data_IF_843914371933
#
_entry.id   IF_843914371933
#
_cell.length_a   1.000
_cell.length_b   1.000
_cell.length_c   1.000
_cell.angle_alpha   90.00
_cell.angle_beta   90.00
_cell.angle_gamma   90.00
#
_symmetry.space_group_name_H-M   'P 1'
#
loop_
_entity.id
_entity.type
_entity.pdbx_description
1 polymer ?
#
# COMPACT_ATOMS: atom_id res chain seq x y z
N UNK A 1 -6.93 -4.75 14.72
CA UNK A 1 -6.71 -3.47 15.14
C UNK A 1 -4.67 -2.87 14.70
N UNK A 2 -4.19 -3.19 15.37
CA UNK A 2 -2.57 -3.01 15.09
C UNK A 2 -2.50 -2.48 13.67
N UNK A 3 -2.20 -3.75 12.89
CA UNK A 3 -2.23 -3.53 11.09
C UNK A 3 -2.87 -2.34 10.36
N UNK A 4 -4.40 -2.37 11.09
CA UNK A 4 -5.08 -0.57 10.51
C UNK A 4 -4.24 0.54 10.57
N UNK A 5 -4.03 0.42 12.04
CA UNK A 5 -3.81 2.24 12.42
C UNK A 5 -1.69 2.34 12.22
N UNK A 6 -1.23 1.07 11.80
CA UNK A 6 -0.26 1.20 11.17
C UNK A 6 0.07 1.78 9.36
N UNK A 7 -1.15 1.16 8.79
CA UNK A 7 -1.37 1.90 7.59
C UNK A 7 -1.90 2.88 7.48
N UNK A 8 -2.79 3.28 8.37
CA UNK A 8 -3.28 4.91 8.26
C UNK A 8 -1.65 5.78 8.72
N UNK A 9 -1.05 5.26 9.27
CA UNK A 9 0.32 6.28 9.69
C UNK A 9 1.50 6.24 8.45
N UNK A 10 1.49 5.13 7.50
CA UNK A 10 2.02 4.92 6.23
C UNK A 10 1.07 5.81 5.15
N UNK A 11 -0.09 6.01 5.34
CA UNK A 11 -0.97 7.08 4.52
C UNK A 11 -0.21 8.76 4.62
N UNK A 12 -0.38 9.07 6.04
CA UNK A 12 -0.29 10.46 6.55
C UNK A 12 1.16 10.32 6.12
N UNK A 13 2.50 9.66 5.57
CA UNK A 13 3.39 10.28 5.06
C UNK A 13 3.87 9.12 3.89
N UNK A 14 2.59 9.35 3.29
CA UNK A 14 2.79 8.44 1.55
C UNK A 14 3.75 9.39 1.06
N UNK A 15 3.71 10.45 0.97
CA UNK A 15 4.54 11.44 -0.06
C UNK A 15 6.11 11.37 0.28
N UNK A 16 6.64 11.32 1.38
CA UNK A 16 7.95 10.69 1.94
C UNK A 16 8.72 9.77 1.88
N UNK A 17 7.88 8.83 1.56
CA UNK A 17 7.90 7.26 1.41
C UNK A 17 8.00 7.28 0.04
N UNK A 18 7.37 7.72 -0.83
CA UNK A 18 7.26 7.38 -2.44
C UNK A 18 8.34 8.29 -2.87
N UNK A 19 9.20 9.44 -2.48
CA UNK A 19 10.58 10.36 -2.77
C UNK A 19 11.46 9.46 -1.94
N UNK A 20 11.51 8.20 -1.43
CA UNK A 20 12.38 7.78 -1.06
C UNK A 20 12.74 6.34 -1.74
N UNK A 21 11.58 5.80 -1.82
CA UNK A 21 11.33 4.28 -2.84
C UNK A 21 11.56 4.24 -3.72
N UNK A 22 12.67 5.37 -4.65
CA UNK A 22 13.61 4.89 -5.83
C UNK A 22 13.10 5.71 -7.33
N UNK A 23 13.75 6.44 -7.83
CA UNK A 23 14.02 6.96 -8.93
C UNK A 23 12.60 6.20 -10.26
N UNK A 24 11.89 6.89 -10.71
CA UNK A 24 11.24 6.21 -11.90
C UNK A 24 10.19 5.50 -11.29
N UNK A 25 9.57 5.73 -10.39
CA UNK A 25 8.49 5.06 -9.41
C UNK A 25 7.43 5.45 -10.01
N UNK A 26 7.32 7.07 -10.66
CA UNK A 26 6.50 7.53 -11.69
C UNK A 26 6.08 7.32 -12.63
N UNK A 27 6.97 6.15 -13.81
CA UNK A 27 6.51 5.01 -14.69
C UNK A 27 5.81 3.72 -14.43
N UNK A 28 5.75 3.30 -13.02
CA UNK A 28 5.28 2.36 -12.78
C UNK A 28 3.70 2.11 -11.75
N UNK A 29 3.93 3.15 -10.69
CA UNK A 29 2.98 3.34 -10.28
C UNK A 29 2.10 4.40 -10.40
N UNK A 30 0.97 3.38 -11.33
CA UNK A 30 0.58 4.29 -12.82
C UNK A 30 -1.68 4.07 -12.40
N UNK A 31 -1.89 3.43 -11.43
CA UNK A 31 -2.81 3.35 -11.23
C UNK A 31 -3.24 1.54 -12.20
N UNK A 32 -2.55 1.19 -13.07
CA UNK A 32 -2.87 0.22 -14.03
C UNK A 32 -2.03 -0.89 -13.51
N UNK A 33 -1.81 -2.08 -14.40
CA UNK A 33 -1.27 -3.25 -14.02
C UNK A 33 -0.95 -3.62 -12.62
N UNK A 34 -1.83 -3.94 -11.60
CA UNK A 34 -2.01 -4.20 -10.22
C UNK A 34 -0.84 -3.04 -9.75
N UNK A 35 -0.79 -2.14 -10.36
CA UNK A 35 -0.06 -0.89 -9.43
C UNK A 35 -1.31 0.43 -9.01
N UNK A 36 -0.89 0.81 -7.68
CA UNK A 36 -1.59 1.76 -7.39
C UNK A 36 -1.09 3.15 -8.62
N UNK A 37 -2.04 4.10 -8.52
CA UNK A 37 -1.49 5.65 -8.52
C UNK A 37 -0.30 6.34 -7.68
N UNK A 38 0.06 7.05 -7.98
CA UNK A 38 1.68 7.42 -7.36
C UNK A 38 1.59 8.60 -6.34
N UNK A 39 0.22 9.59 -6.41
CA UNK A 39 -0.41 9.85 -5.83
C UNK A 39 -1.47 9.83 -4.55
N UNK A 40 -1.63 9.21 -5.21
CA UNK A 40 -3.51 8.50 -4.21
C UNK A 40 -2.66 7.20 -3.33
N UNK A 41 -2.84 7.43 -2.25
CA UNK A 41 -2.85 6.21 -0.94
C UNK A 41 -3.97 5.41 -0.52
N UNK A 42 -4.28 4.08 -1.20
CA UNK A 42 -5.07 3.38 -0.99
C UNK A 42 -4.67 2.04 -0.36
N UNK A 43 -5.47 1.73 0.78
CA UNK A 43 -5.53 0.04 0.88
C UNK A 43 -6.98 -0.70 1.13
N UNK A 44 -6.55 -1.76 1.28
CA UNK A 44 -7.59 -3.11 0.86
C UNK A 44 -7.27 -4.21 1.38
N UNK A 45 -8.43 -5.36 1.29
CA UNK A 45 -7.84 -6.75 1.34
C UNK A 45 -8.23 -7.23 0.47
N UNK A 46 -7.31 -8.53 -0.09
CA UNK A 46 -7.08 -9.05 -1.47
C UNK A 46 -7.25 -7.81 -2.57
N UNK A 47 -6.61 -6.54 -2.63
CA UNK A 47 -6.62 -5.45 -3.70
C UNK A 47 -5.29 -5.62 -4.04
N UNK A 48 -5.46 -6.17 -5.30
CA UNK A 48 -3.79 -5.67 -5.88
C UNK A 48 -3.41 -4.29 -6.72
N UNK A 49 -4.82 -3.52 -6.78
CA UNK A 49 -4.09 -2.22 -7.02
C UNK A 49 -4.09 -1.28 -6.23
N UNK A 50 -4.22 -1.80 -5.01
CA UNK A 50 -3.81 -0.82 -3.72
C UNK A 50 -2.24 -0.78 -3.76
N UNK A 51 -1.78 0.55 -2.93
CA UNK A 51 -0.83 0.67 -2.33
C UNK A 51 -0.39 -0.17 -1.23
N UNK A 52 -1.02 -0.22 -0.40
CA UNK A 52 -1.26 -1.62 0.89
C UNK A 52 -2.42 -2.43 0.74
N UNK A 53 -1.61 -3.90 0.31
CA UNK A 53 -2.52 -5.04 0.45
C UNK A 53 -2.76 -5.55 1.80
N UNK A 54 -4.29 -6.02 2.63
CA UNK A 54 -3.99 -6.77 3.44
C UNK A 54 -4.74 -8.44 2.76
N UNK A 55 -3.80 -9.51 3.10
CA UNK A 55 -4.12 -10.80 2.79
C UNK A 55 -5.88 -11.26 3.44
N UNK A 56 -6.31 -11.76 2.58
CA UNK A 56 -7.67 -11.93 3.28
C UNK A 56 -7.63 -12.93 4.40
N UNK A 57 -6.50 -13.98 4.11
CA UNK A 57 -6.52 -14.85 5.87
C UNK A 57 -5.58 -13.97 7.05
N UNK A 58 -5.03 -12.45 6.46
CA UNK A 58 -5.12 -11.50 7.13
C UNK A 58 -6.09 -11.18 8.11
N UNK A 59 -7.08 -10.52 7.56
CA UNK A 59 -7.88 -10.11 7.58
C UNK A 59 -9.08 -11.07 8.78
N UNK A 60 -9.25 -12.62 8.06
CA UNK A 60 -10.11 -13.41 8.51
C UNK A 60 -9.87 -13.63 9.88
N UNK A 61 -8.24 -13.58 10.18
CA UNK A 61 -7.70 -14.29 11.45
C UNK A 61 -7.54 -13.20 12.30
N UNK A 62 -7.99 -11.90 12.02
CA UNK A 62 -7.50 -10.90 13.03
C UNK A 62 -5.63 -10.28 13.01
N UNK A 63 -4.90 -11.55 12.53
CA UNK A 63 -3.35 -11.65 12.68
C UNK A 63 -3.15 -11.23 10.90
N UNK A 64 -1.74 -10.98 11.37
CA UNK A 64 -0.56 -11.38 10.15
C UNK A 64 -0.41 -10.00 9.92
N UNK A 65 -0.07 -10.11 8.22
CA UNK A 65 1.01 -8.74 7.77
C UNK A 65 -0.08 -8.03 7.01
N UNK A 66 0.84 -7.07 6.62
CA UNK A 66 0.49 -6.22 5.48
C UNK A 66 1.44 -6.00 4.10
N UNK A 67 1.24 -5.76 3.04
CA UNK A 67 2.31 -5.66 1.96
C UNK A 67 2.14 -4.18 1.45
N UNK A 68 3.37 -3.58 1.55
CA UNK A 68 3.71 -2.46 1.09
C UNK A 68 3.89 -2.59 -0.36
N UNK A 69 3.20 -2.04 -1.22
CA UNK A 69 3.48 -2.47 -2.85
C UNK A 69 3.95 -1.12 -3.73
N UNK A 70 4.50 -0.18 -2.69
CA UNK A 70 4.96 1.41 -3.14
C UNK A 70 6.50 1.29 -3.89
N UNK A 71 7.07 0.03 -3.05
CA UNK A 71 8.74 0.36 -3.49
C UNK A 71 8.36 -0.15 -4.70
#
# INVERSE_FOLDING_TARGET
>A
EIIKKAIDKLGLRHKEHIAAYGEGNERRLTGHHETADINTFLWGVANRGASIRVGRDTEKEGKGYFEDRRP
#
